data_IF_784381350546
#
_entry.id   IF_784381350546
#
_cell.length_a   1.000
_cell.length_b   1.000
_cell.length_c   1.000
_cell.angle_alpha   90.00
_cell.angle_beta   90.00
_cell.angle_gamma   90.00
#
_symmetry.space_group_name_H-M   'P 1'
#
loop_
_entity.id
_entity.type
_entity.pdbx_description
1 polymer ?
#
# COMPACT_ATOMS: atom_id res chain seq x y z
N UNK A 1 -64.85 -7.03 30.15
CA UNK A 1 -63.44 -7.01 30.30
C UNK A 1 -62.17 -8.33 29.66
N UNK A 2 -62.78 -9.30 29.74
CA UNK A 2 -61.62 -10.24 29.64
C UNK A 2 -61.25 -10.47 27.55
N UNK A 3 -61.88 -9.89 27.05
CA UNK A 3 -61.63 -9.72 25.33
C UNK A 3 -60.81 -8.56 25.33
N UNK A 4 -60.77 -7.71 26.34
CA UNK A 4 -59.29 -6.29 25.95
C UNK A 4 -58.48 -6.93 26.56
N UNK A 5 -58.12 -7.35 27.95
CA UNK A 5 -57.22 -7.58 28.19
C UNK A 5 -56.29 -8.86 27.62
N UNK A 6 -56.82 -9.85 26.72
CA UNK A 6 -56.40 -10.62 25.83
C UNK A 6 -56.04 -10.39 24.31
N UNK A 7 -56.35 -8.94 24.01
CA UNK A 7 -55.96 -8.09 22.44
C UNK A 7 -54.89 -7.59 22.89
N UNK A 8 -55.15 -6.67 24.20
CA UNK A 8 -53.64 -5.87 25.34
C UNK A 8 -52.84 -6.95 24.72
N UNK A 9 -52.84 -7.93 25.82
CA UNK A 9 -51.60 -9.01 25.83
C UNK A 9 -50.87 -9.62 24.03
N UNK A 10 -51.98 -9.75 23.40
CA UNK A 10 -51.33 -10.72 22.39
C UNK A 10 -50.41 -8.86 21.16
N UNK A 11 -51.03 -7.35 21.47
CA UNK A 11 -50.34 -6.48 20.98
C UNK A 11 -48.85 -6.57 21.38
N UNK A 12 -49.18 -7.09 23.09
CA UNK A 12 -47.53 -6.67 23.83
C UNK A 12 -46.61 -7.48 23.28
N UNK A 13 -46.80 -9.00 23.27
CA UNK A 13 -46.01 -9.67 22.06
C UNK A 13 -46.34 -9.82 21.10
N UNK A 14 -46.82 -9.14 20.08
CA UNK A 14 -46.19 -8.92 18.98
C UNK A 14 -45.00 -7.55 19.10
N UNK A 15 -45.25 -6.73 19.46
CA UNK A 15 -44.66 -5.35 19.64
C UNK A 15 -43.28 -6.11 20.43
N UNK A 16 -43.21 -6.97 21.18
CA UNK A 16 -41.99 -7.33 22.18
C UNK A 16 -41.50 -8.60 20.92
N UNK A 17 -41.99 -9.03 20.29
CA UNK A 17 -41.40 -9.74 18.76
C UNK A 17 -40.40 -8.82 17.67
N UNK A 18 -41.39 -7.46 17.58
CA UNK A 18 -40.83 -6.59 16.59
C UNK A 18 -39.70 -6.04 17.14
N UNK A 19 -39.48 -5.49 19.05
CA UNK A 19 -38.31 -5.51 19.62
C UNK A 19 -36.91 -6.22 19.50
N UNK A 20 -37.27 -6.84 20.01
CA UNK A 20 -36.40 -7.77 19.91
C UNK A 20 -35.61 -8.47 18.17
N UNK A 21 -36.65 -8.38 17.23
CA UNK A 21 -36.28 -8.49 16.09
C UNK A 21 -35.55 -7.92 15.38
N UNK A 22 -35.90 -6.33 15.63
CA UNK A 22 -34.50 -5.16 15.19
C UNK A 22 -33.76 -5.08 16.09
N UNK A 23 -33.74 -5.35 17.45
CA UNK A 23 -32.16 -5.26 17.83
C UNK A 23 -31.60 -6.54 17.44
N UNK A 24 -31.83 -7.82 17.20
CA UNK A 24 -30.91 -8.68 16.39
C UNK A 24 -30.49 -8.21 14.99
N UNK A 25 -31.35 -7.50 14.57
CA UNK A 25 -31.06 -6.89 13.30
C UNK A 25 -29.93 -6.28 12.98
N UNK A 26 -29.72 -5.23 14.46
CA UNK A 26 -28.93 -4.21 14.48
C UNK A 26 -27.84 -4.94 15.05
N UNK A 27 -27.82 -5.85 15.86
CA UNK A 27 -26.37 -6.46 16.02
C UNK A 27 -25.87 -6.92 14.55
N UNK A 28 -26.54 -8.23 14.16
CA UNK A 28 -25.71 -8.59 12.99
C UNK A 28 -25.75 -7.71 12.24
N UNK A 29 -26.12 -6.64 11.56
CA UNK A 29 -25.56 -5.57 10.95
C UNK A 29 -24.50 -5.17 11.57
N UNK A 30 -24.00 -4.68 12.72
CA UNK A 30 -23.18 -4.07 13.25
C UNK A 30 -21.57 -5.01 13.02
N UNK A 31 -21.98 -6.01 13.53
CA UNK A 31 -20.95 -7.30 13.59
C UNK A 31 -20.54 -7.62 11.77
N UNK A 32 -21.21 -7.68 10.72
CA UNK A 32 -21.00 -7.53 9.72
C UNK A 32 -19.77 -6.71 9.10
N UNK A 33 -20.67 -4.82 9.50
CA UNK A 33 -19.50 -4.49 9.01
C UNK A 33 -17.99 -4.06 9.45
N UNK A 34 -18.42 -4.48 11.10
CA UNK A 34 -17.07 -4.54 12.05
C UNK A 34 -15.60 -5.49 11.46
N UNK A 35 -16.88 -6.49 10.93
CA UNK A 35 -15.80 -7.91 10.44
C UNK A 35 -15.82 -7.30 8.62
N UNK A 36 -16.25 -6.76 8.06
CA UNK A 36 -15.91 -6.47 6.97
C UNK A 36 -14.84 -5.33 6.93
N UNK A 37 -14.67 -4.37 7.25
CA UNK A 37 -13.86 -3.73 7.84
C UNK A 37 -12.42 -3.87 8.28
N UNK A 38 -12.85 -4.78 9.33
CA UNK A 38 -11.62 -5.69 9.80
C UNK A 38 -10.75 -6.68 8.29
N UNK A 39 -11.93 -7.45 8.33
CA UNK A 39 -10.63 -8.08 6.99
C UNK A 39 -10.43 -7.27 6.04
N UNK A 40 -11.08 -6.27 5.02
CA UNK A 40 -10.17 -4.64 4.24
C UNK A 40 -9.30 -4.85 4.89
N UNK A 41 -9.02 -4.00 6.23
CA UNK A 41 -7.65 -3.54 6.90
C UNK A 41 -6.72 -4.16 6.76
N UNK A 42 -6.67 -5.56 7.28
CA UNK A 42 -5.67 -6.97 7.52
C UNK A 42 -5.12 -7.15 5.83
N UNK A 43 -6.17 -7.24 4.74
CA UNK A 43 -5.86 -7.57 3.28
C UNK A 43 -5.11 -6.29 2.96
N UNK A 44 -5.44 -4.76 2.72
CA UNK A 44 -5.02 -3.93 2.48
C UNK A 44 -3.16 -4.00 3.25
N UNK A 45 -3.22 -4.11 4.47
CA UNK A 45 -1.42 -4.31 5.19
C UNK A 45 -1.10 -5.15 4.80
N UNK A 46 -1.62 -6.51 4.48
CA UNK A 46 -1.04 -7.80 3.82
C UNK A 46 0.02 -7.11 2.36
N UNK A 47 -1.06 -6.55 1.18
CA UNK A 47 -0.78 -6.11 0.01
C UNK A 47 0.41 -5.38 0.47
N UNK A 48 0.47 -4.71 1.20
CA UNK A 48 1.74 -3.35 1.84
C UNK A 48 2.85 -4.16 2.03
N UNK A 49 2.85 -5.14 3.30
CA UNK A 49 3.53 -5.93 3.22
C UNK A 49 4.69 -6.50 2.25
N UNK A 50 3.71 -7.17 1.18
CA UNK A 50 4.09 -8.24 0.07
C UNK A 50 4.73 -6.76 -1.04
N UNK A 51 3.86 -6.21 -1.08
CA UNK A 51 4.69 -5.08 -2.17
C UNK A 51 5.80 -4.69 -1.62
N UNK A 52 6.08 -4.27 -0.18
CA UNK A 52 7.39 -3.47 0.85
C UNK A 52 8.36 -4.65 0.61
N UNK A 53 7.94 -6.64 0.16
CA UNK A 53 9.21 -7.25 0.49
C UNK A 53 9.99 -7.63 -0.95
N UNK A 54 8.63 -7.21 -1.89
CA UNK A 54 9.32 -7.23 -3.43
C UNK A 54 9.90 -6.16 -3.93
N UNK A 55 9.48 -5.21 -3.24
CA UNK A 55 10.62 -3.53 -3.50
C UNK A 55 11.82 -3.91 -3.12
N UNK A 56 11.99 -4.35 -1.96
CA UNK A 56 13.11 -4.78 -0.99
C UNK A 56 13.89 -5.37 -1.55
N UNK A 57 13.46 -6.92 -1.91
CA UNK A 57 14.21 -7.80 -2.84
C UNK A 57 14.71 -7.11 -3.97
N UNK A 58 13.59 -6.33 -4.61
CA UNK A 58 14.15 -5.99 -5.78
C UNK A 58 15.39 -5.28 -6.05
N UNK A 59 15.11 -4.37 -4.92
CA UNK A 59 16.38 -3.35 -4.32
C UNK A 59 17.73 -3.88 -4.83
N UNK A 60 17.98 -4.98 -3.57
CA UNK A 60 19.10 -5.34 -2.99
C UNK A 60 19.27 -6.67 -4.69
N UNK A 61 18.84 -6.91 -5.25
CA UNK A 61 18.80 -7.61 -6.85
C UNK A 61 19.27 -6.74 -7.18
N UNK A 62 18.80 -5.07 -8.10
CA UNK A 62 19.15 -4.32 -8.46
C UNK A 62 20.79 -3.91 -8.21
N UNK A 63 20.62 -3.53 -7.19
CA UNK A 63 22.14 -2.76 -7.37
C UNK A 63 23.18 -3.41 -7.16
N UNK A 64 23.37 -4.42 -7.14
CA UNK A 64 24.40 -5.69 -7.51
C UNK A 64 24.37 -5.99 -9.07
N UNK A 65 23.70 -5.61 -9.88
CA UNK A 65 23.64 -5.99 -11.07
C UNK A 65 24.59 -4.04 -11.78
N UNK A 66 25.60 -4.32 -12.53
CA UNK A 66 26.16 -3.29 -13.24
C UNK A 66 25.90 -3.69 -14.50
N UNK A 67 24.78 -2.48 -14.57
CA UNK A 67 23.92 -2.11 -16.05
C UNK A 67 24.49 -0.62 -16.17
N UNK A 68 25.27 -0.33 -17.19
CA UNK A 68 25.76 1.18 -17.54
C UNK A 68 24.80 1.52 -19.27
N UNK A 69 23.63 2.26 -18.18
CA UNK A 69 22.82 2.87 -19.53
C UNK A 69 23.45 3.60 -19.97
N UNK A 70 23.59 3.65 -21.85
CA UNK A 70 23.70 4.50 -22.19
C UNK A 70 23.17 6.43 -22.08
N UNK A 71 23.86 8.04 -22.58
CA UNK A 71 23.26 8.79 -22.02
C UNK A 71 22.24 8.72 -23.00
N UNK A 72 21.07 9.40 -21.94
CA UNK A 72 19.39 9.45 -21.89
C UNK A 72 18.72 8.33 -22.85
N UNK A 73 19.33 7.38 -22.05
CA UNK A 73 18.23 6.12 -22.26
C UNK A 73 18.28 5.44 -20.46
N UNK A 74 17.49 3.95 -20.48
CA UNK A 74 17.00 3.21 -19.38
C UNK A 74 17.05 1.83 -19.47
N UNK A 75 17.53 0.92 -18.88
CA UNK A 75 17.30 -0.39 -18.72
C UNK A 75 16.87 -0.88 -17.62
N UNK A 76 16.04 -1.95 -18.02
CA UNK A 76 15.32 -2.84 -16.78
C UNK A 76 16.42 -3.70 -16.68
N UNK A 77 16.86 -3.20 -15.19
CA UNK A 77 17.64 -4.22 -14.54
C UNK A 77 17.28 -5.29 -13.97
N UNK A 78 15.98 -5.36 -13.33
CA UNK A 78 15.01 -6.71 -12.65
C UNK A 78 13.46 -6.10 -12.86
N UNK A 79 13.08 -7.84 -13.29
CA UNK A 79 11.54 -7.46 -12.78
C UNK A 79 10.81 -8.49 -12.20
N UNK A 80 10.05 -8.16 -11.20
CA UNK A 80 8.93 -9.59 -10.13
C UNK A 80 7.61 -9.20 -10.39
N UNK A 81 6.87 -10.10 -10.41
CA UNK A 81 5.87 -9.71 -10.38
C UNK A 81 5.05 -9.92 -9.21
N UNK A 82 4.18 -9.16 -8.75
CA UNK A 82 3.85 -9.45 -7.40
C UNK A 82 2.93 -10.17 -6.99
N UNK A 83 1.31 -10.57 -7.70
CA UNK A 83 0.95 -11.59 -7.82
C UNK A 83 -0.64 -11.24 -6.65
N UNK A 84 -0.93 -10.02 -6.82
CA UNK A 84 -1.85 -9.51 -6.01
C UNK A 84 -3.27 -10.02 -6.63
N UNK A 85 -4.03 -9.82 -4.86
CA UNK A 85 -5.15 -10.79 -4.84
C UNK A 85 -6.30 -10.06 -5.87
N UNK A 86 -6.69 -10.67 -6.39
CA UNK A 86 -8.16 -9.94 -7.40
C UNK A 86 -8.96 -8.53 -6.54
N UNK A 87 -9.39 -9.21 -5.63
CA UNK A 87 -10.07 -8.55 -4.68
C UNK A 87 -9.59 -8.61 -3.01
N UNK A 88 -9.86 -7.34 -2.14
CA UNK A 88 -9.84 -7.50 -0.43
C UNK A 88 -11.16 -7.47 -0.16
N UNK A 89 -11.39 -7.95 0.67
CA UNK A 89 -13.47 -8.30 1.09
C UNK A 89 -13.89 -7.94 0.49
N UNK A 90 -13.92 -8.46 -0.68
CA UNK A 90 -14.86 -8.31 -1.93
C UNK A 90 -14.92 -6.45 -2.50
N UNK A 91 -13.70 -6.15 -2.29
CA UNK A 91 -13.68 -4.24 -2.99
C UNK A 91 -12.30 -4.35 -4.30
N UNK A 92 -12.36 -4.13 -4.87
CA UNK A 92 -11.43 -3.57 -6.04
C UNK A 92 -10.54 -2.43 -4.95
N UNK A 93 -9.32 -2.51 -5.18
CA UNK A 93 -7.62 -1.56 -4.59
C UNK A 93 -6.88 -1.41 -5.30
N UNK A 94 -6.39 0.13 -5.04
CA UNK A 94 -5.45 0.14 -5.89
C UNK A 94 -4.07 -0.21 -4.99
N UNK A 95 -2.94 0.48 -5.37
CA UNK A 95 -1.55 0.37 -4.54
C UNK A 95 -1.38 1.70 -5.41
N UNK A 96 -0.46 2.86 -4.57
CA UNK A 96 0.09 3.63 -5.22
C UNK A 96 1.47 3.58 -4.58
N UNK A 97 2.19 3.93 -5.37
CA UNK A 97 4.12 3.95 -4.78
C UNK A 97 4.40 5.52 -4.75
N UNK A 98 4.26 6.08 -3.68
CA UNK A 98 5.32 7.45 -3.91
C UNK A 98 6.34 8.00 -3.03
N UNK A 99 7.18 8.11 -3.66
CA UNK A 99 8.40 8.79 -3.20
C UNK A 99 7.77 10.22 -2.94
N UNK A 100 8.55 10.23 -1.86
CA UNK A 100 8.28 11.48 -0.72
C UNK A 100 9.31 12.92 -1.55
N UNK A 101 8.93 13.51 -1.81
CA UNK A 101 9.63 14.74 -1.61
C UNK A 101 10.09 15.34 -0.42
N UNK A 102 11.00 14.63 0.43
CA UNK A 102 10.60 14.96 2.01
C UNK A 102 11.47 13.96 2.87
N UNK A 103 12.43 14.63 4.14
CA UNK A 103 13.41 14.01 4.46
C UNK A 103 12.76 12.96 5.50
N UNK A 104 13.14 11.87 5.67
CA UNK A 104 13.24 10.91 6.65
C UNK A 104 14.41 11.08 7.45
N UNK A 105 14.12 11.66 9.09
CA UNK A 105 15.42 11.61 9.72
C UNK A 105 14.86 10.25 10.42
N UNK A 106 16.01 9.48 10.07
CA UNK A 106 16.13 8.20 11.25
C UNK A 106 18.01 8.61 11.83
N UNK A 107 17.64 8.50 13.16
CA UNK A 107 19.07 8.94 13.76
C UNK A 107 19.62 7.55 13.85
N UNK A 108 20.85 7.79 13.00
CA UNK A 108 21.54 6.44 13.28
C UNK A 108 22.80 6.37 14.41
N UNK A 109 23.07 5.48 15.09
CA UNK A 109 23.96 5.10 16.15
C UNK A 109 24.39 6.47 17.07
N UNK A 110 24.77 7.09 17.78
CA UNK A 110 25.51 7.50 18.86
C UNK A 110 26.86 6.45 19.23
N UNK A 111 27.57 6.69 18.64
CA UNK A 111 28.96 6.44 19.11
C UNK A 111 29.53 7.67 19.81
N UNK A 112 29.77 7.34 21.08
CA UNK A 112 30.13 8.23 22.43
C UNK A 112 31.57 7.91 22.21
N UNK A 113 32.62 8.49 21.55
CA UNK A 113 34.20 8.51 22.39
C UNK A 113 34.26 9.47 22.46
N UNK A 114 35.88 9.78 23.16
CA UNK A 114 35.78 10.03 23.89
C UNK A 114 36.96 11.83 23.62
N UNK A 115 36.35 12.05 22.13
CA UNK A 115 37.12 12.94 21.13
C UNK A 115 35.44 13.52 20.51
N UNK A 116 34.46 13.53 20.78
CA UNK A 116 33.02 14.30 20.21
C UNK A 116 31.89 12.82 19.64
N UNK A 117 30.59 14.12 19.65
CA UNK A 117 29.42 13.46 19.20
C UNK A 117 29.63 13.46 17.98
N UNK A 118 29.97 12.21 16.77
CA UNK A 118 30.12 11.95 15.20
C UNK A 118 28.54 11.74 14.99
N UNK A 119 27.20 13.03 15.17
CA UNK A 119 26.16 12.62 13.97
C UNK A 119 26.91 12.67 12.33
N UNK A 120 26.28 11.35 12.27
CA UNK A 120 25.91 11.28 10.50
C UNK A 120 24.64 11.43 10.65
N UNK A 121 24.57 13.03 10.07
CA UNK A 121 23.19 13.21 9.53
C UNK A 121 22.79 12.16 8.15
N UNK A 122 22.31 10.93 7.92
CA UNK A 122 22.34 10.54 6.16
C UNK A 122 20.68 10.96 5.96
N UNK A 123 20.43 11.55 4.60
CA UNK A 123 19.29 12.33 4.67
C UNK A 123 18.94 11.54 3.51
N UNK A 124 17.54 10.53 3.91
CA UNK A 124 17.35 9.73 2.80
C UNK A 124 15.63 10.59 2.44
N UNK A 125 15.39 10.31 1.77
CA UNK A 125 14.04 10.80 1.14
C UNK A 125 13.27 9.13 1.53
N UNK A 126 11.96 9.68 2.34
CA UNK A 126 11.41 8.42 2.29
C UNK A 126 10.45 7.95 1.71
N UNK A 127 10.67 6.73 0.63
CA UNK A 127 9.20 6.04 0.37
C UNK A 127 8.18 6.01 0.56
N UNK A 128 6.73 5.53 0.31
CA UNK A 128 5.70 4.85 1.12
C UNK A 128 5.11 4.32 -0.36
N UNK A 129 4.00 3.46 0.98
CA UNK A 129 3.33 2.39 -0.35
C UNK A 129 2.15 2.62 0.26
N UNK A 130 1.23 3.27 -0.78
CA UNK A 130 -0.49 3.68 -0.34
C UNK A 130 -1.45 2.31 -0.53
N UNK A 131 -1.69 1.80 0.22
CA UNK A 131 -3.48 1.13 -0.46
C UNK A 131 -4.61 1.05 0.20
N UNK A 132 -5.38 1.15 -1.19
CA UNK A 132 -6.80 1.89 -0.72
C UNK A 132 -7.81 0.76 -1.66
N UNK A 133 -8.93 0.61 -0.74
CA UNK A 133 -10.36 0.47 -1.54
C UNK A 133 -10.90 1.75 -2.38
N UNK A 134 -11.02 1.27 -3.84
CA UNK A 134 -11.90 2.10 -4.61
C UNK A 134 -13.11 2.02 -4.33
N UNK A 135 -13.74 1.54 -3.62
CA UNK A 135 -15.33 1.18 -3.77
C UNK A 135 -15.37 1.26 -1.67
N UNK A 136 -16.97 0.93 -1.02
CA UNK A 136 -16.84 1.69 0.06
C UNK A 136 -17.02 0.14 0.49
N UNK A 137 -16.81 0.28 1.85
CA UNK A 137 -16.05 1.30 2.54
C UNK A 137 -14.61 1.54 2.17
N UNK A 138 -14.71 2.63 2.08
CA UNK A 138 -13.07 3.73 1.45
C UNK A 138 -12.06 3.49 2.51
N UNK A 139 -11.34 2.64 2.84
CA UNK A 139 -9.99 2.23 3.69
C UNK A 139 -8.88 2.70 3.02
N UNK A 140 -7.31 3.48 3.95
CA UNK A 140 -6.73 3.00 3.22
C UNK A 140 -5.54 2.55 4.18
N UNK A 141 -4.63 1.92 3.92
CA UNK A 141 -3.29 1.28 4.77
C UNK A 141 -2.14 2.44 4.03
N UNK A 142 -1.42 3.03 4.79
CA UNK A 142 0.29 3.36 4.40
C UNK A 142 1.22 2.57 5.50
N UNK A 143 2.11 2.27 4.41
CA UNK A 143 3.43 1.62 4.65
C UNK A 143 4.48 2.41 4.61
N UNK A 144 5.09 3.20 5.24
CA UNK A 144 6.22 3.55 4.65
C UNK A 144 7.79 2.28 5.03
N UNK A 145 8.28 3.02 3.38
CA UNK A 145 9.53 2.16 3.21
C UNK A 145 10.92 2.61 3.77
N UNK A 146 11.33 2.52 4.82
CA UNK A 146 12.74 3.21 5.33
C UNK A 146 13.79 2.71 4.52
N UNK A 147 14.63 3.68 4.40
CA UNK A 147 15.99 3.29 4.24
C UNK A 147 16.14 2.80 2.57
N UNK A 148 15.35 3.08 1.65
CA UNK A 148 15.86 2.76 0.19
C UNK A 148 16.26 4.33 -0.47
N UNK A 149 17.25 4.15 -0.67
CA UNK A 149 17.63 5.56 -1.61
C UNK A 149 17.40 5.54 -2.76
N UNK A 150 16.34 5.16 -3.36
CA UNK A 150 16.35 5.63 -5.01
C UNK A 150 14.40 5.90 -4.89
N UNK A 151 14.20 6.23 -6.35
CA UNK A 151 12.76 6.52 -6.22
C UNK A 151 11.80 5.65 -6.75
N UNK A 152 10.78 5.70 -6.00
CA UNK A 152 9.47 4.40 -6.47
C UNK A 152 8.64 5.08 -6.57
N UNK A 153 7.68 4.79 -7.95
CA UNK A 153 6.44 5.72 -8.69
C UNK A 153 5.77 4.21 -9.41
N UNK A 154 4.64 4.73 -9.53
CA UNK A 154 3.51 3.67 -10.14
C UNK A 154 2.47 3.80 -9.74
N UNK A 155 1.52 2.91 -10.19
CA UNK A 155 0.07 2.50 -9.52
C UNK A 155 -0.14 1.18 -10.23
N UNK A 156 -0.73 0.35 -9.30
CA UNK A 156 -1.78 -0.98 -9.46
C UNK A 156 -3.11 -0.73 -9.24
N UNK A 157 -3.92 -1.09 -10.07
CA UNK A 157 -5.31 -1.21 -9.49
C UNK A 157 -5.65 -2.39 -9.95
N UNK A 158 -6.55 -3.01 -9.25
CA UNK A 158 -6.93 -4.17 -9.45
C UNK A 158 -7.35 -5.00 -10.96
N UNK A 159 -6.57 -5.92 -11.14
CA UNK A 159 -6.78 -6.57 -12.82
C UNK A 159 -5.72 -5.79 -13.91
N UNK A 160 -5.26 -4.57 -13.29
CA UNK A 160 -4.09 -3.86 -14.17
C UNK A 160 -2.60 -5.13 -14.30
N UNK A 161 -1.60 -4.65 -14.42
CA UNK A 161 -0.17 -5.33 -14.77
C UNK A 161 0.22 -4.65 -13.73
N UNK A 162 0.83 -5.79 -12.51
CA UNK A 162 1.01 -5.88 -11.27
C UNK A 162 2.93 -6.18 -10.83
N UNK A 163 3.61 -6.05 -12.11
CA UNK A 163 5.19 -6.22 -12.22
C UNK A 163 5.66 -5.03 -11.58
N UNK A 164 6.44 -5.39 -10.76
CA UNK A 164 7.72 -4.28 -10.34
C UNK A 164 8.74 -4.59 -11.24
N UNK A 165 9.29 -3.33 -11.75
CA UNK A 165 10.46 -3.15 -12.32
C UNK A 165 11.91 -2.27 -11.54
N UNK A 166 13.08 -2.87 -11.25
CA UNK A 166 13.96 -1.59 -11.18
C UNK A 166 14.45 -1.53 -13.17
N UNK A 167 14.84 0.16 -12.53
CA UNK A 167 15.42 0.44 -14.03
C UNK A 167 16.44 1.51 -13.91
N UNK A 168 17.84 1.43 -14.01
CA UNK A 168 18.61 2.29 -14.02
C UNK A 168 18.91 3.13 -15.40
N UNK A 169 18.58 3.92 -15.08
CA UNK A 169 18.84 5.73 -16.85
C UNK A 169 19.47 6.13 -16.16
N UNK A 170 20.09 6.80 -17.74
CA UNK A 170 20.95 7.85 -17.59
C UNK A 170 20.27 9.06 -18.24
N UNK A 171 20.36 10.35 -17.45
CA UNK A 171 20.05 11.73 -17.74
C UNK A 171 21.34 12.68 -17.68
N UNK A 172 21.87 13.14 -18.72
CA UNK A 172 22.39 13.91 -18.89
C UNK A 172 24.11 13.43 -18.55
N UNK A 173 24.66 11.91 -18.36
CA UNK A 173 25.68 11.44 -17.85
C UNK A 173 25.71 11.40 -16.67
N UNK A 174 24.58 11.48 -15.95
CA UNK A 174 24.20 10.99 -14.08
C UNK A 174 23.17 9.83 -14.06
N UNK A 175 24.06 8.34 -13.78
CA UNK A 175 22.96 7.43 -13.45
C UNK A 175 22.06 7.25 -12.01
N UNK A 176 20.61 6.86 -12.64
CA UNK A 176 19.30 7.49 -11.57
C UNK A 176 19.28 5.69 -11.62
N UNK A 177 18.79 5.40 -10.13
CA UNK A 177 17.82 4.00 -10.06
C UNK A 177 16.81 4.29 -9.52
N UNK A 178 15.72 3.58 -10.06
CA UNK A 178 14.09 3.72 -9.63
C UNK A 178 13.33 2.42 -9.43
N UNK A 179 12.56 2.15 -9.09
CA UNK A 179 11.55 1.17 -8.90
C UNK A 179 10.03 1.37 -9.29
N UNK A 180 9.71 1.04 -10.82
CA UNK A 180 8.18 1.28 -10.73
C UNK A 180 7.36 0.03 -11.14
N UNK A 181 6.07 0.64 -9.99
CA UNK A 181 4.59 -0.49 -10.24
C UNK A 181 3.60 -0.59 -11.69
N UNK A 182 3.65 -1.60 -12.47
CA UNK A 182 2.60 -1.40 -13.58
C UNK A 182 2.83 -1.11 -14.59
N UNK A 183 2.27 -0.55 -15.70
CA UNK A 183 2.82 0.02 -16.99
C UNK A 183 3.25 1.60 -16.77
N UNK A 184 4.26 1.38 -17.42
CA UNK A 184 4.95 2.92 -16.99
C UNK A 184 5.03 3.20 -18.32
N UNK A 185 4.51 3.94 -19.08
CA UNK A 185 4.95 5.25 -20.31
C UNK A 185 6.08 6.23 -20.21
N UNK A 186 6.35 6.76 -19.18
CA UNK A 186 7.28 8.19 -18.78
C UNK A 186 7.97 7.29 -17.31
N UNK A 187 9.04 7.56 -17.40
CA UNK A 187 10.11 8.08 -15.88
C UNK A 187 9.83 9.52 -15.81
N UNK A 188 10.31 10.28 -14.84
CA UNK A 188 10.25 11.66 -14.99
C UNK A 188 11.64 11.83 -14.68
N UNK A 189 11.92 12.18 -16.15
CA UNK A 189 13.12 12.58 -16.94
C UNK A 189 13.87 11.33 -18.06
N UNK A 190 13.03 10.78 -18.26
CA UNK A 190 13.55 10.13 -19.60
C UNK A 190 12.45 9.88 -20.68
N UNK A 191 12.73 10.69 -22.48
CA UNK A 191 11.98 10.78 -23.22
C UNK A 191 11.99 9.44 -23.99
N UNK A 192 12.65 8.34 -23.86
CA UNK A 192 12.24 7.29 -24.48
C UNK A 192 12.40 5.99 -23.51
N UNK A 193 11.88 5.08 -23.29
CA UNK A 193 11.76 3.65 -23.36
C UNK A 193 11.93 2.99 -24.71
N UNK A 194 13.04 2.01 -24.69
CA UNK A 194 13.65 1.23 -25.76
C UNK A 194 12.91 0.07 -25.33
N UNK A 195 11.95 -0.74 -25.82
CA UNK A 195 11.13 -1.91 -26.10
C UNK A 195 12.35 -3.16 -26.41
#
# INVERSE_FOLDING_TARGET
MKGLSKFVEYAFIILFGFTVLSLLTSMIYTYYNKTLERNINSGLKQVALQTSDAILKLYDTGQDIKAEPENASAVIVANMDINYPNNIGGRNFEVDLISSPGIWVQVTNLTIDSEGINIRKETSSGAKILVKTTQEPFLSYEYPLPNIAIDIQGKYTAGSNDTLSYIKYNYLGTEHDIIVLGDFDFIVGVDTIKS
#
